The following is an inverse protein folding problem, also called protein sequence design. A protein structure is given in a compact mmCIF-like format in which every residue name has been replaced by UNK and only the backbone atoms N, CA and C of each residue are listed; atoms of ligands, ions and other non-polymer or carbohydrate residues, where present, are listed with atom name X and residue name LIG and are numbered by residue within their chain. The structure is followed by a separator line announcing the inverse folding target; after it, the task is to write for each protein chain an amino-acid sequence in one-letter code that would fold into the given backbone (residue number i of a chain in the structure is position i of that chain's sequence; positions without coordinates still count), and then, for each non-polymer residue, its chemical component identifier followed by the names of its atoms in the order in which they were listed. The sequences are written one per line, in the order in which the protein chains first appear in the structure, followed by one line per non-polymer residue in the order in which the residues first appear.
data_IF_174580610321
#
_entry.id   IF_174580610321
#
_cell.length_a   1.000
_cell.length_b   1.000
_cell.length_c   1.000
_cell.angle_alpha   90.00
_cell.angle_beta   90.00
_cell.angle_gamma   90.00
#
_symmetry.space_group_name_H-M   'P 1'
#
loop_
_entity.id
_entity.type
_entity.pdbx_description
1 polymer ?
#
# COMPACT_ATOMS: atom_id res chain seq x y z
N UNK A 1 5.06 24.83 -18.30
CA UNK A 1 4.45 23.23 -18.23
C UNK A 1 3.93 22.45 -19.49
N UNK A 2 4.39 21.25 -19.81
CA UNK A 2 3.51 20.62 -20.88
C UNK A 2 2.65 20.38 -19.72
N UNK A 3 1.18 20.15 -20.84
CA UNK A 3 -0.04 19.57 -20.61
C UNK A 3 -0.36 18.33 -20.17
N UNK A 4 -0.93 18.31 -18.92
CA UNK A 4 -0.48 16.46 -18.60
C UNK A 4 -1.69 16.11 -19.67
N UNK A 5 -1.37 15.19 -20.72
CA UNK A 5 -2.30 14.45 -21.59
C UNK A 5 -2.92 12.85 -20.99
N UNK A 6 -4.14 13.53 -21.01
CA UNK A 6 -4.90 12.67 -20.05
C UNK A 6 -5.82 11.51 -21.13
N UNK A 7 -6.01 10.34 -20.80
CA UNK A 7 -7.11 9.54 -21.31
C UNK A 7 -8.25 8.87 -20.09
N UNK A 8 -9.21 8.88 -21.09
CA UNK A 8 -10.82 8.19 -19.61
C UNK A 8 -10.29 6.35 -19.63
N UNK A 9 -10.85 5.88 -19.22
CA UNK A 9 -11.26 4.20 -19.06
C UNK A 9 -11.93 3.81 -19.90
N UNK A 10 -12.34 4.36 -20.60
CA UNK A 10 -13.51 4.10 -21.68
C UNK A 10 -12.71 3.86 -22.54
N UNK A 11 -11.79 5.30 -22.92
CA UNK A 11 -11.06 5.00 -24.10
C UNK A 11 -10.06 3.99 -24.23
N UNK A 12 -9.22 3.97 -23.30
CA UNK A 12 -8.29 2.82 -22.70
C UNK A 12 -8.89 1.05 -23.16
N UNK A 13 -10.57 1.01 -22.46
CA UNK A 13 -11.08 -0.19 -22.57
C UNK A 13 -11.26 -0.72 -23.97
N UNK A 14 -11.96 0.29 -25.21
CA UNK A 14 -12.11 0.65 -25.86
C UNK A 14 -11.01 0.07 -27.04
N UNK A 15 -9.64 0.58 -26.45
CA UNK A 15 -8.36 0.52 -27.61
C UNK A 15 -7.79 -0.90 -27.14
N UNK A 16 -8.44 -1.47 -26.14
CA UNK A 16 -8.16 -3.12 -25.17
C UNK A 16 -9.24 -3.77 -26.57
N UNK A 17 -10.29 -3.25 -26.28
CA UNK A 17 -11.20 -4.63 -27.41
C UNK A 17 -10.40 -4.75 -28.47
N UNK A 18 -9.34 -3.83 -29.27
CA UNK A 18 -8.73 -4.50 -30.10
C UNK A 18 -7.51 -5.50 -30.04
N UNK A 19 -7.49 -6.59 -30.85
CA UNK A 19 -6.67 -7.95 -30.69
C UNK A 19 -5.04 -7.45 -30.44
N UNK A 20 -4.48 -6.41 -31.49
CA UNK A 20 -3.97 -5.89 -31.45
C UNK A 20 -3.22 -5.32 -30.09
N UNK A 21 -4.03 -4.44 -29.68
CA UNK A 21 -3.94 -3.86 -28.44
C UNK A 21 -3.86 -4.62 -27.08
N UNK A 22 -4.52 -5.32 -26.93
CA UNK A 22 -5.07 -6.70 -26.37
C UNK A 22 -3.23 -7.72 -25.95
N UNK A 23 -3.01 -7.63 -26.94
CA UNK A 23 -2.00 -8.83 -27.31
C UNK A 23 -0.84 -7.84 -26.61
N UNK A 24 -0.07 -6.58 -27.50
CA UNK A 24 0.60 -6.00 -26.98
C UNK A 24 0.80 -5.81 -25.25
N UNK A 25 -0.55 -5.57 -24.99
CA UNK A 25 -0.60 -4.82 -23.56
C UNK A 25 -0.16 -6.65 -22.70
N UNK A 26 -0.87 -7.58 -23.14
CA UNK A 26 -0.69 -9.13 -22.38
C UNK A 26 1.11 -9.57 -22.87
N UNK A 27 2.10 -9.23 -23.83
CA UNK A 27 2.92 -9.14 -24.07
C UNK A 27 3.96 -8.82 -23.23
N UNK A 28 3.77 -7.09 -22.95
CA UNK A 28 4.40 -6.48 -22.26
C UNK A 28 3.94 -6.93 -20.56
N UNK A 29 2.94 -7.02 -20.44
CA UNK A 29 2.94 -7.55 -18.80
C UNK A 29 3.18 -8.78 -18.54
N UNK A 30 3.03 -9.96 -19.32
CA UNK A 30 3.34 -10.95 -19.08
C UNK A 30 5.24 -11.15 -18.81
N UNK A 31 5.63 -10.48 -20.01
CA UNK A 31 7.14 -10.71 -20.00
C UNK A 31 8.05 -9.35 -19.13
N UNK A 32 7.51 -8.36 -19.20
CA UNK A 32 8.50 -7.43 -18.84
C UNK A 32 8.27 -7.24 -17.01
N UNK A 33 7.29 -7.54 -16.49
CA UNK A 33 6.53 -7.39 -15.48
C UNK A 33 5.93 -8.34 -14.55
N UNK A 34 5.73 -9.54 -14.81
CA UNK A 34 5.58 -10.69 -14.21
C UNK A 34 6.86 -11.35 -13.98
N UNK A 35 7.06 -11.90 -12.95
CA UNK A 35 7.75 -12.80 -12.56
C UNK A 35 7.81 -14.32 -12.13
N UNK A 36 8.67 -15.25 -12.80
CA UNK A 36 8.52 -16.24 -13.04
C UNK A 36 7.65 -16.88 -11.93
N UNK A 37 7.95 -16.37 -11.13
CA UNK A 37 7.37 -17.01 -9.70
C UNK A 37 5.65 -16.93 -9.98
N UNK A 38 5.82 -15.72 -10.23
CA UNK A 38 4.25 -14.73 -10.47
C UNK A 38 3.10 -15.92 -11.50
N UNK A 39 4.20 -15.92 -12.49
CA UNK A 39 3.55 -16.54 -13.84
C UNK A 39 3.97 -18.31 -13.54
N UNK A 40 4.50 -18.57 -12.43
CA UNK A 40 4.15 -19.99 -12.16
C UNK A 40 2.66 -20.05 -11.16
N UNK A 41 2.29 -19.36 -10.73
CA UNK A 41 1.32 -18.92 -9.41
C UNK A 41 0.10 -18.68 -10.26
N UNK A 42 0.25 -18.35 -11.32
CA UNK A 42 -1.44 -18.04 -12.23
C UNK A 42 -1.66 -18.79 -13.00
N UNK A 43 -0.34 -19.89 -13.73
CA UNK A 43 -0.56 -20.88 -14.42
C UNK A 43 -1.07 -21.93 -13.27
N UNK A 44 -1.37 -22.65 -12.34
CA UNK A 44 -1.14 -23.09 -10.80
C UNK A 44 -2.61 -22.77 -10.67
N UNK A 45 -3.03 -21.55 -10.72
CA UNK A 45 -4.17 -20.94 -10.22
C UNK A 45 -5.40 -20.93 -11.34
N UNK A 46 -5.01 -20.36 -12.82
CA UNK A 46 -5.97 -20.20 -13.79
C UNK A 46 -5.92 -21.22 -14.83
N UNK A 47 -5.53 -22.72 -14.82
CA UNK A 47 -4.89 -23.59 -15.86
C UNK A 47 -5.95 -23.77 -16.85
N UNK A 48 -7.19 -24.11 -16.32
CA UNK A 48 -8.59 -24.50 -16.99
C UNK A 48 -8.51 -22.75 -17.73
N UNK A 49 -8.81 -22.04 -17.39
CA UNK A 49 -9.37 -20.62 -18.26
C UNK A 49 -7.87 -20.17 -19.40
N UNK A 50 -6.72 -20.73 -18.98
CA UNK A 50 -5.34 -20.27 -19.72
C UNK A 50 -5.59 -21.29 -20.73
N UNK A 51 -6.01 -22.56 -20.57
CA UNK A 51 -6.01 -23.33 -21.68
C UNK A 51 -7.52 -22.71 -22.76
N UNK A 52 -8.62 -22.75 -21.86
CA UNK A 52 -9.66 -22.40 -23.31
C UNK A 52 -9.30 -20.90 -23.80
N UNK A 53 -8.58 -20.21 -23.11
CA UNK A 53 -8.19 -18.89 -23.80
C UNK A 53 -7.12 -19.31 -25.31
N UNK A 54 -6.00 -19.97 -24.90
CA UNK A 54 -5.64 -20.32 -25.94
C UNK A 54 -6.00 -21.40 -27.07
N UNK A 55 -7.05 -22.02 -26.81
CA UNK A 55 -8.12 -22.39 -27.53
C UNK A 55 -8.95 -21.37 -28.59
N UNK A 56 -9.42 -20.20 -28.21
CA UNK A 56 -9.73 -19.53 -28.42
C UNK A 56 -8.87 -18.40 -29.55
N UNK A 57 -7.92 -18.24 -29.13
CA UNK A 57 -6.71 -17.26 -29.30
C UNK A 57 -6.31 -18.21 -30.67
N UNK A 58 -6.30 -19.51 -31.03
CA UNK A 58 -5.55 -20.31 -32.01
C UNK A 58 -6.21 -19.76 -33.35
N UNK A 59 -7.75 -19.48 -33.13
CA UNK A 59 -8.94 -19.17 -34.24
C UNK A 59 -8.06 -17.96 -35.37
N UNK A 60 -7.60 -16.99 -34.24
CA UNK A 60 -6.94 -15.92 -34.79
C UNK A 60 -5.94 -15.22 -35.85
N UNK A 61 -6.15 -15.76 -37.33
CA UNK A 61 -5.15 -15.83 -37.98
C UNK A 61 -4.06 -14.41 -38.14
N UNK A 62 -5.19 -13.56 -37.67
CA UNK A 62 -3.33 -12.42 -37.84
C UNK A 62 -3.09 -11.93 -37.01
N UNK A 63 -2.61 -12.61 -35.92
CA UNK A 63 -1.36 -12.41 -34.71
C UNK A 63 -1.00 -13.31 -34.51
N UNK A 64 0.57 -13.84 -33.99
CA UNK A 64 1.33 -14.66 -33.73
C UNK A 64 0.56 -15.74 -32.15
N UNK A 65 0.92 -16.99 -32.16
CA UNK A 65 0.51 -17.56 -31.18
C UNK A 65 1.15 -16.69 -29.92
N UNK A 66 0.57 -16.31 -29.12
CA UNK A 66 1.16 -16.16 -27.35
C UNK A 66 2.12 -17.46 -27.07
N UNK A 67 3.21 -16.47 -26.29
CA UNK A 67 3.79 -17.71 -25.41
C UNK A 67 2.87 -17.80 -23.86
N UNK A 68 3.31 -18.71 -23.29
CA UNK A 68 2.64 -18.92 -21.67
C UNK A 68 2.89 -17.39 -21.10
N UNK A 69 3.58 -16.47 -21.21
CA UNK A 69 3.86 -15.66 -20.81
C UNK A 69 2.93 -14.44 -21.08
N UNK A 70 2.97 -14.08 -21.98
CA UNK A 70 1.94 -13.38 -23.29
C UNK A 70 0.49 -13.56 -22.86
N UNK A 71 0.16 -15.20 -22.94
CA UNK A 71 -1.60 -15.52 -22.91
C UNK A 71 -1.80 -15.46 -21.17
N UNK A 72 -1.22 -15.53 -20.34
CA UNK A 72 -1.23 -14.98 -19.00
C UNK A 72 -1.29 -13.42 -18.99
N UNK A 73 -0.47 -12.77 -19.57
CA UNK A 73 -1.11 -11.32 -19.44
C UNK A 73 -2.17 -11.03 -20.26
N UNK A 74 -2.39 -11.47 -21.20
CA UNK A 74 -3.74 -11.70 -22.63
C UNK A 74 -5.00 -12.19 -20.99
N UNK A 75 -5.16 -13.02 -20.35
CA UNK A 75 -6.32 -13.21 -19.85
C UNK A 75 -6.01 -12.55 -18.40
N UNK A 76 -4.84 -11.72 -17.85
CA UNK A 76 -5.10 -10.69 -16.00
C UNK A 76 -5.87 -9.43 -16.99
N UNK A 77 -5.37 -9.17 -18.26
CA UNK A 77 -5.88 -8.01 -18.90
C UNK A 77 -7.45 -7.80 -19.43
N UNK A 78 -8.08 -9.06 -19.66
CA UNK A 78 -9.22 -9.68 -19.77
C UNK A 78 -10.34 -9.54 -18.33
N UNK A 79 -9.76 -10.01 -17.52
CA UNK A 79 -10.53 -10.03 -16.17
C UNK A 79 -10.05 -8.84 -15.92
N UNK A 80 -9.29 -7.92 -15.93
CA UNK A 80 -9.41 -6.64 -15.10
C UNK A 80 -10.48 -5.73 -15.47
N UNK A 81 -10.41 -5.82 -17.25
CA UNK A 81 -11.63 -5.08 -18.07
C UNK A 81 -12.87 -5.66 -17.83
N UNK A 82 -13.00 -7.00 -17.87
CA UNK A 82 -14.24 -7.18 -17.32
C UNK A 82 -14.67 -6.79 -16.12
N UNK A 83 -13.91 -6.97 -14.81
CA UNK A 83 -14.05 -6.68 -14.28
C UNK A 83 -14.81 -4.98 -13.83
N UNK A 84 -13.39 -4.27 -14.66
CA UNK A 84 -13.78 -2.57 -14.49
C UNK A 84 -15.30 -1.88 -15.21
N UNK A 85 -15.23 -3.18 -16.45
CA UNK A 85 -16.80 -2.80 -17.20
C UNK A 85 -18.39 -2.88 -16.36
N UNK A 86 -18.17 -3.88 -15.15
CA UNK A 86 -19.07 -4.38 -14.53
C UNK A 86 -19.13 -3.37 -13.29
N UNK A 87 -18.22 -2.04 -12.93
CA UNK A 87 -18.26 -1.34 -11.63
C UNK A 87 -19.29 -0.35 -11.98
N UNK A 88 -20.01 0.57 -11.57
CA UNK A 88 -20.21 2.05 -11.34
C UNK A 88 -19.22 2.96 -11.03
N UNK A 89 -18.76 4.04 -11.71
CA UNK A 89 -17.50 4.88 -12.06
C UNK A 89 -17.80 6.16 -10.42
N UNK A 90 -16.85 6.00 -9.46
CA UNK A 90 -17.25 7.10 -8.39
C UNK A 90 -16.12 8.08 -8.81
N UNK A 91 -16.69 9.10 -8.77
CA UNK A 91 -16.58 10.44 -9.61
C UNK A 91 -15.15 11.24 -8.74
N UNK A 92 -13.79 11.39 -9.34
CA UNK A 92 -13.07 11.52 -8.97
C UNK A 92 -12.11 12.77 -10.17
N UNK A 93 -11.72 13.53 -9.50
CA UNK A 93 -10.58 14.58 -10.31
C UNK A 93 -9.07 14.23 -10.49
N UNK A 94 -9.27 13.27 -9.39
CA UNK A 94 -7.58 12.49 -9.50
C UNK A 94 -7.44 11.63 -10.82
N UNK A 95 -5.81 11.85 -11.11
CA UNK A 95 -5.07 11.00 -12.20
C UNK A 95 -4.22 10.37 -11.53
N UNK A 96 -4.69 9.29 -11.95
CA UNK A 96 -3.13 7.92 -12.20
C UNK A 96 -2.37 8.20 -13.17
N UNK A 97 -1.23 8.33 -12.43
CA UNK A 97 -0.43 9.20 -13.34
C UNK A 97 0.57 7.79 -13.30
N UNK A 98 1.31 7.66 -14.34
CA UNK A 98 2.11 6.67 -15.01
C UNK A 98 3.39 7.12 -15.68
N UNK A 99 4.19 7.44 -14.80
CA UNK A 99 5.44 8.23 -15.10
C UNK A 99 6.81 7.39 -15.42
N UNK A 100 8.11 7.48 -16.54
CA UNK A 100 9.14 6.82 -16.73
C UNK A 100 10.06 7.95 -16.54
N UNK A 101 11.43 7.17 -15.76
CA UNK A 101 12.49 7.98 -15.92
C UNK A 101 13.65 7.17 -15.94
N UNK A 102 14.39 7.74 -16.69
CA UNK A 102 15.66 7.05 -17.37
C UNK A 102 16.59 6.81 -16.28
N UNK A 103 16.70 7.21 -14.95
CA UNK A 103 17.19 6.45 -14.20
C UNK A 103 15.93 5.55 -13.38
N UNK A 104 16.61 4.53 -12.89
CA UNK A 104 15.53 3.70 -12.07
C UNK A 104 15.87 4.21 -10.85
N UNK A 105 14.55 4.06 -9.86
CA UNK A 105 14.17 4.48 -8.53
C UNK A 105 15.01 3.60 -7.46
N UNK A 106 14.89 3.60 -6.33
CA UNK A 106 15.53 2.52 -5.33
C UNK A 106 15.10 0.92 -5.52
N UNK A 107 14.36 0.62 -5.64
CA UNK A 107 13.74 -0.34 -6.04
C UNK A 107 14.08 -1.14 -7.45
N UNK A 108 14.81 -0.63 -8.29
CA UNK A 108 15.36 -0.69 -9.60
C UNK A 108 13.87 -0.61 -10.88
N UNK A 109 12.89 -0.10 -10.20
CA UNK A 109 11.74 0.45 -10.74
C UNK A 109 12.02 1.70 -11.67
N UNK A 110 11.71 1.18 -13.27
CA UNK A 110 11.82 2.96 -14.16
C UNK A 110 10.43 3.32 -14.18
N UNK A 111 9.38 3.07 -13.86
CA UNK A 111 7.73 3.22 -14.08
C UNK A 111 7.52 3.51 -12.72
N UNK A 112 6.87 5.02 -12.47
CA UNK A 112 6.34 5.21 -11.36
C UNK A 112 4.98 5.60 -11.51
N UNK A 113 3.76 5.13 -10.79
CA UNK A 113 2.37 5.07 -10.64
C UNK A 113 1.88 5.69 -9.42
N UNK A 114 1.28 7.06 -9.73
CA UNK A 114 1.02 7.85 -8.66
C UNK A 114 -0.73 7.82 -8.67
N UNK A 115 -1.44 8.65 -7.57
CA UNK A 115 -2.25 9.00 -7.48
C UNK A 115 -1.96 11.10 -7.59
N UNK A 116 -2.25 11.61 -8.73
CA UNK A 116 -1.92 12.77 -8.90
C UNK A 116 -3.31 14.00 -8.09
N UNK A 117 -3.70 14.19 -7.51
CA UNK A 117 -4.21 15.63 -7.64
C UNK A 117 -3.80 16.83 -7.88
N UNK A 118 -4.95 17.04 -8.91
CA UNK A 118 -4.12 18.36 -9.65
C UNK A 118 -4.55 19.97 -8.87
N UNK A 119 -5.23 19.80 -8.09
CA UNK A 119 -6.06 21.16 -7.32
C UNK A 119 -4.98 21.05 -6.63
N UNK A 120 -4.85 20.32 -5.61
CA UNK A 120 -3.33 20.18 -4.96
C UNK A 120 -2.21 20.09 -4.97
N UNK A 121 -2.33 19.69 -6.27
CA UNK A 121 -0.40 19.91 -6.97
C UNK A 121 0.35 18.54 -6.03
N UNK A 122 -0.35 17.63 -5.53
CA UNK A 122 -0.28 16.94 -4.56
C UNK A 122 -0.20 15.19 -5.27
N UNK A 123 1.18 14.46 -5.36
CA UNK A 123 0.85 13.07 -5.68
C UNK A 123 0.85 11.79 -4.10
N UNK A 124 0.21 10.92 -4.66
CA UNK A 124 -0.06 9.60 -3.58
C UNK A 124 0.01 8.80 -3.53
N UNK A 125 0.43 7.46 -2.78
CA UNK A 125 0.70 6.43 -3.35
C UNK A 125 -0.25 5.17 -3.12
N UNK A 126 -0.42 3.92 -3.68
CA UNK A 126 -1.53 3.19 -3.05
C UNK A 126 -3.02 2.94 -3.94
N UNK A 127 -2.10 2.56 -5.34
CA UNK A 127 -3.26 2.09 -6.56
C UNK A 127 -3.70 1.12 -6.48
N UNK A 128 -2.72 0.23 -5.59
CA UNK A 128 -3.29 -0.78 -4.74
C UNK A 128 -4.54 -1.12 -3.86
N UNK A 129 -4.81 -0.01 -3.06
CA UNK A 129 -5.56 0.29 -1.99
C UNK A 129 -6.75 0.77 -2.80
N UNK A 130 -7.26 1.05 -3.96
CA UNK A 130 -8.41 1.52 -4.55
C UNK A 130 -9.03 0.42 -5.07
N UNK A 131 -10.67 0.44 -4.97
CA UNK A 131 -11.18 -0.61 -5.35
C UNK A 131 -11.36 0.05 -7.02
N UNK A 132 -11.73 -1.35 -7.92
CA UNK A 132 -12.23 -0.53 -9.71
C UNK A 132 -12.86 0.40 -9.70
N UNK A 133 -14.22 0.80 -8.96
CA UNK A 133 -14.87 1.91 -9.33
C UNK A 133 -13.99 3.46 -8.76
N UNK A 134 -13.17 3.15 -8.04
CA UNK A 134 -12.43 4.52 -7.39
C UNK A 134 -11.87 4.39 -9.02
N UNK A 135 -11.26 3.33 -9.23
CA UNK A 135 -9.98 3.35 -10.40
C UNK A 135 -10.66 3.84 -11.68
N UNK A 136 -11.93 3.33 -11.83
CA UNK A 136 -12.56 4.00 -13.35
C UNK A 136 -13.02 5.07 -13.41
N UNK A 137 -13.19 5.71 -12.30
CA UNK A 137 -14.01 7.38 -11.97
C UNK A 137 -12.58 8.22 -12.21
N UNK A 138 -11.36 8.07 -11.79
CA UNK A 138 -9.86 8.47 -12.34
C UNK A 138 -9.81 8.61 -13.74
N UNK A 139 -9.12 9.71 -14.04
CA UNK A 139 -8.54 9.57 -15.70
C UNK A 139 -7.10 9.11 -15.44
N UNK A 140 -6.47 8.48 -16.48
CA UNK A 140 -5.25 7.85 -16.96
C UNK A 140 -3.87 9.00 -17.44
N UNK A 141 -3.32 9.47 -17.27
CA UNK A 141 -2.07 10.13 -17.80
C UNK A 141 -1.13 9.12 -17.64
N UNK A 142 -0.24 8.53 -19.22
CA UNK A 142 0.87 7.83 -19.12
C UNK A 142 1.52 8.66 -20.32
N UNK A 143 2.83 8.83 -19.57
CA UNK A 143 4.21 9.61 -20.52
C UNK A 143 4.23 8.89 -21.70
N UNK A 144 3.96 9.74 -22.79
CA UNK A 144 3.77 9.35 -24.32
C UNK A 144 4.72 8.98 -24.99
N UNK A 145 5.92 10.06 -24.30
CA UNK A 145 7.30 10.16 -24.65
C UNK A 145 8.62 9.00 -24.94
N UNK A 146 7.76 7.51 -24.35
CA UNK A 146 8.72 6.38 -24.97
C UNK A 146 8.02 5.28 -25.23
N UNK A 147 7.30 4.38 -24.26
CA UNK A 147 6.53 3.13 -24.49
C UNK A 147 4.78 3.18 -23.84
N UNK A 148 3.69 3.63 -24.91
CA UNK A 148 2.62 4.03 -24.10
C UNK A 148 2.43 2.59 -23.41
N UNK A 149 2.42 1.20 -24.22
CA UNK A 149 1.65 -0.14 -23.64
C UNK A 149 2.23 -0.59 -22.66
N UNK A 150 4.11 0.07 -22.32
CA UNK A 150 4.55 -0.66 -21.34
C UNK A 150 4.12 0.34 -19.90
N UNK A 151 3.97 1.78 -20.23
CA UNK A 151 3.38 2.21 -19.05
C UNK A 151 1.70 2.01 -18.71
N UNK A 152 0.92 1.39 -19.55
CA UNK A 152 -0.29 0.64 -19.25
C UNK A 152 0.00 -0.87 -18.42
N UNK A 153 0.56 -1.14 -19.06
CA UNK A 153 1.30 -3.34 -18.41
C UNK A 153 1.37 -2.50 -16.98
N UNK A 154 2.04 -1.45 -16.76
CA UNK A 154 2.62 -1.44 -15.17
C UNK A 154 1.63 -0.69 -14.62
N UNK A 155 0.63 0.18 -15.13
CA UNK A 155 -0.77 0.32 -14.01
C UNK A 155 -1.22 -0.87 -14.16
N UNK A 156 -1.31 -1.76 -14.94
CA UNK A 156 -2.41 -3.13 -14.88
C UNK A 156 -1.60 -3.72 -13.47
N UNK A 157 -0.49 -4.14 -13.78
CA UNK A 157 0.08 -4.67 -13.06
C UNK A 157 0.18 -3.89 -11.46
N UNK A 158 -0.25 -3.27 -11.40
CA UNK A 158 -0.17 -2.43 -10.05
C UNK A 158 -1.13 -2.46 -9.36
N UNK A 159 -2.56 -2.19 -10.16
CA UNK A 159 -3.77 -2.25 -9.73
C UNK A 159 -3.83 -3.63 -9.93
N UNK A 160 -4.03 -4.35 -10.15
CA UNK A 160 -3.53 -6.64 -9.66
C UNK A 160 -2.82 -6.69 -8.45
N UNK A 161 -2.33 -5.88 -7.97
CA UNK A 161 -1.34 -6.31 -6.56
C UNK A 161 -2.28 -6.83 -5.13
N UNK A 162 -3.89 -6.02 -5.45
CA UNK A 162 -4.33 -6.53 -4.15
C UNK A 162 -5.72 -7.45 -4.74
N UNK A 163 -5.50 -8.27 -6.00
CA UNK A 163 -6.29 -9.01 -6.16
C UNK A 163 -6.70 -8.70 -7.60
N UNK A 164 -7.11 -9.84 -8.50
CA UNK A 164 -7.57 -9.72 -10.28
C UNK A 164 -9.11 -9.15 -10.12
N UNK A 165 -9.56 -9.98 -9.01
CA UNK A 165 -10.89 -9.90 -8.90
C UNK A 165 -11.44 -9.31 -8.22
N UNK A 166 -12.67 -8.00 -8.18
CA UNK A 166 -13.54 -6.96 -7.24
C UNK A 166 -13.23 -7.57 -5.73
N UNK A 167 -14.00 -9.04 -5.65
CA UNK A 167 -13.83 -9.63 -4.42
C UNK A 167 -12.84 -10.15 -3.58
N UNK A 168 -11.46 -10.29 -4.55
CA UNK A 168 -10.43 -10.41 -4.21
C UNK A 168 -9.80 -9.20 -3.67
N UNK A 169 -9.85 -8.44 -4.10
CA UNK A 169 -9.34 -6.67 -3.93
C UNK A 169 -9.93 -6.24 -2.49
N UNK A 170 -11.29 -6.22 -2.41
CA UNK A 170 -12.17 -6.14 -1.07
C UNK A 170 -12.01 -6.49 -0.27
N UNK A 171 -11.56 -8.26 -0.10
CA UNK A 171 -10.99 -8.39 0.50
C UNK A 171 -10.00 -7.90 1.41
N UNK A 172 -8.62 -7.86 0.54
CA UNK A 172 -7.48 -7.47 1.12
C UNK A 172 -7.18 -5.83 1.30
N UNK A 173 -8.23 -4.94 0.62
CA UNK A 173 -8.39 -3.56 1.36
C UNK A 173 -9.27 -3.43 2.37
N UNK A 174 -9.98 -4.62 2.61
CA UNK A 174 -10.50 -4.26 4.07
C UNK A 174 -10.02 -4.96 5.09
N UNK A 175 -8.90 -5.79 4.77
CA UNK A 175 -8.44 -6.46 6.11
C UNK A 175 -6.85 -5.05 5.86
N UNK A 176 -6.25 -4.07 5.56
CA UNK A 176 -5.96 -3.36 5.27
C UNK A 176 -6.20 -2.02 6.14
N UNK A 177 -7.23 -1.61 6.08
CA UNK A 177 -8.17 -0.73 6.53
C UNK A 177 -8.39 -1.08 8.22
N UNK A 178 -8.58 -2.35 8.13
CA UNK A 178 -8.99 -3.01 9.69
C UNK A 178 -7.26 -3.15 10.23
N UNK A 179 -6.28 -3.49 9.95
CA UNK A 179 -5.17 -3.30 10.49
C UNK A 179 -4.62 -1.86 10.79
N UNK A 180 -5.17 -1.35 9.89
CA UNK A 180 -4.76 0.70 9.87
C UNK A 180 -5.43 0.85 11.44
N UNK A 181 -7.08 0.81 11.15
CA UNK A 181 -7.36 0.94 12.62
C UNK A 181 -6.83 0.27 13.63
N UNK A 182 -6.53 -0.60 13.84
CA UNK A 182 -5.81 -1.69 14.93
C UNK A 182 -4.48 -0.84 15.48
N UNK A 183 -3.83 -0.53 14.41
CA UNK A 183 -2.38 0.31 14.82
C UNK A 183 -3.07 1.87 14.87
N UNK A 184 -3.80 2.28 14.33
CA UNK A 184 -4.41 3.91 14.90
C UNK A 184 -5.01 4.08 16.33
N UNK A 185 -6.20 3.15 17.05
CA UNK A 185 -6.58 2.07 18.24
C UNK A 185 -5.42 1.99 19.43
N UNK A 186 -4.38 1.56 18.89
CA UNK A 186 -2.93 0.88 19.67
C UNK A 186 -2.04 2.29 19.79
N UNK A 187 -1.70 3.16 19.04
CA UNK A 187 -1.09 4.82 18.73
C UNK A 187 -1.99 5.40 19.91
N UNK A 188 -3.34 5.12 19.84
CA UNK A 188 -4.07 6.38 21.13
C UNK A 188 -3.88 6.04 22.52
N UNK A 189 -4.27 4.53 22.61
CA UNK A 189 -3.86 3.66 23.94
C UNK A 189 -2.59 4.04 24.09
N UNK A 190 -1.47 3.94 23.44
CA UNK A 190 -0.55 4.24 24.19
C UNK A 190 -0.04 5.55 24.32
N UNK A 191 -0.33 7.08 23.80
CA UNK A 191 -0.18 8.27 23.89
C UNK A 191 -1.49 8.21 25.19
N UNK A 192 -2.46 8.62 25.48
CA UNK A 192 -3.27 8.65 26.25
C UNK A 192 -2.52 7.60 27.90
N UNK A 193 -2.05 6.57 27.77
CA UNK A 193 -1.34 5.89 29.53
C UNK A 193 0.18 6.62 29.21
N UNK A 194 1.23 7.05 28.66
CA UNK A 194 1.86 7.61 28.13
C UNK A 194 1.66 9.05 28.95
N UNK A 195 0.85 9.62 28.46
CA UNK A 195 0.38 11.09 28.41
C UNK A 195 0.25 11.10 30.34
N UNK A 196 -0.81 10.29 30.64
CA UNK A 196 -1.38 9.93 32.52
C UNK A 196 -0.28 9.47 32.79
N UNK A 197 0.73 8.72 32.48
CA UNK A 197 1.65 8.37 33.51
C UNK A 197 2.64 10.08 33.87
N UNK A 198 3.01 10.69 32.64
CA UNK A 198 3.73 11.84 32.70
C UNK A 198 3.16 12.81 33.78
N UNK A 199 1.62 12.69 33.41
CA UNK A 199 1.29 14.05 34.19
C UNK A 199 1.19 13.50 35.92
N UNK A 200 1.15 12.30 35.96
CA UNK A 200 1.09 11.52 37.36
C UNK A 200 2.88 12.01 38.07
N UNK A 201 3.61 11.99 37.16
CA UNK A 201 5.03 12.19 37.33
C UNK A 201 4.90 13.74 37.69
N UNK A 202 4.15 14.89 37.13
CA UNK A 202 4.56 15.70 36.89
C UNK A 202 3.79 16.57 38.82
N UNK A 203 2.76 15.76 38.89
CA UNK A 203 1.91 16.17 40.28
C UNK A 203 2.62 15.62 41.09
N UNK A 204 3.13 14.86 41.17
CA UNK A 204 4.07 13.22 42.34
C UNK A 204 4.90 13.94 42.72
N UNK A 205 5.79 15.27 41.40
CA UNK A 205 7.49 16.10 41.89
C UNK A 205 6.53 17.33 42.62
N UNK A 206 5.50 17.44 42.35
CA UNK A 206 4.83 19.02 42.96
C UNK A 206 4.85 18.46 44.33
N UNK A 207 4.37 17.78 44.50
CA UNK A 207 3.47 16.98 46.20
C UNK A 207 4.81 16.43 47.00
N UNK A 208 6.06 16.35 46.28
CA UNK A 208 7.13 15.68 47.29
C UNK A 208 8.29 16.71 46.47
N UNK A 209 8.39 17.63 46.93
CA UNK A 209 9.28 18.59 46.79
C UNK A 209 11.05 18.27 47.19
N UNK A 210 10.62 17.51 48.59
CA UNK A 210 11.43 17.70 49.90
C UNK A 210 12.49 15.95 49.44
N UNK A 211 12.18 14.89 48.97
CA UNK A 211 12.54 14.42 48.36
C UNK A 211 13.75 13.88 47.78
N UNK A 212 14.71 13.57 48.28
CA UNK A 212 15.67 13.73 47.52
C UNK A 212 16.17 12.23 46.83
N UNK A 213 15.66 11.34 46.69
CA UNK A 213 15.42 10.66 45.57
C UNK A 213 14.67 9.95 44.34
N UNK A 214 13.66 11.20 44.18
CA UNK A 214 12.80 11.36 43.61
C UNK A 214 13.29 11.47 42.16
N UNK A 215 14.16 12.71 41.88
CA UNK A 215 14.73 12.48 40.34
C UNK A 215 15.48 11.40 39.94
N UNK A 216 16.10 10.91 40.50
CA UNK A 216 16.40 9.34 40.35
C UNK A 216 15.40 7.90 39.91
N UNK A 217 14.26 8.35 41.07
CA UNK A 217 13.00 7.68 40.62
C UNK A 217 12.10 7.64 39.03
N UNK A 218 12.50 8.93 39.10
CA UNK A 218 11.67 9.48 37.99
C UNK A 218 12.32 9.03 36.68
N UNK A 219 13.66 9.22 36.63
CA UNK A 219 14.55 8.90 35.23
C UNK A 219 14.53 7.34 35.09
N UNK A 220 14.60 6.39 36.31
CA UNK A 220 14.02 5.52 36.26
C UNK A 220 12.68 4.61 34.86
N UNK A 221 11.84 5.46 35.75
CA UNK A 221 10.92 5.37 35.20
C UNK A 221 10.16 5.75 33.92
N UNK A 222 10.51 7.01 33.30
CA UNK A 222 10.72 7.76 31.82
C UNK A 222 10.83 7.23 30.94
N UNK A 223 11.67 6.33 30.70
CA UNK A 223 10.82 5.88 29.20
C UNK A 223 9.42 5.19 29.47
N UNK A 224 8.39 4.93 30.09
CA UNK A 224 7.26 4.64 30.16
C UNK A 224 5.93 5.92 29.22
N UNK A 225 6.86 7.20 29.55
CA UNK A 225 6.18 8.19 28.87
C UNK A 225 6.41 8.28 27.85
N UNK A 226 7.43 7.85 27.46
CA UNK A 226 8.40 8.74 26.20
C UNK A 226 8.50 6.94 24.84
N UNK A 227 8.08 5.64 25.71
CA UNK A 227 8.55 4.41 24.57
C UNK A 227 9.91 4.07 24.62
N UNK A 228 9.49 2.53 24.40
CA UNK A 228 11.35 2.08 24.21
C UNK A 228 11.51 1.96 23.04
N UNK A 229 13.44 2.59 23.42
CA UNK A 229 14.07 2.72 22.11
C UNK A 229 14.39 1.50 21.79
N UNK A 230 14.15 1.47 20.56
CA UNK A 230 14.59 -0.01 19.99
C UNK A 230 15.34 0.16 18.59
N UNK A 231 16.33 -0.22 17.77
CA UNK A 231 16.91 0.06 16.60
C UNK A 231 15.66 -0.36 15.34
N UNK A 232 15.69 1.29 14.66
CA UNK A 232 15.13 1.12 13.50
C UNK A 232 15.45 -0.11 12.63
N UNK A 233 16.40 -0.82 12.62
CA UNK A 233 17.14 -2.29 11.81
C UNK A 233 17.22 -2.84 12.91
N UNK A 234 17.16 -4.39 13.18
CA UNK A 234 17.35 -5.23 14.11
C UNK A 234 18.82 -5.92 13.81
N UNK A 235 19.04 -5.98 12.60
CA UNK A 235 20.12 -6.46 12.08
C UNK A 235 20.96 -5.71 11.72
N UNK A 236 21.08 -4.52 11.71
CA UNK A 236 22.31 -3.40 11.70
C UNK A 236 22.68 -2.94 13.40
N UNK A 237 23.69 -3.67 13.99
CA UNK A 237 24.13 -2.82 14.62
C UNK A 237 24.77 -1.05 15.08
N UNK A 238 24.75 -0.34 13.72
CA UNK A 238 24.83 0.78 13.71
C UNK A 238 23.03 1.70 13.75
N UNK A 239 22.21 0.85 13.60
CA UNK A 239 20.69 1.75 13.06
C UNK A 239 20.75 2.50 14.48
N UNK A 240 19.99 3.12 14.03
CA UNK A 240 19.66 4.59 14.83
C UNK A 240 18.47 4.08 15.52
N UNK A 241 18.90 3.86 17.32
CA UNK A 241 17.43 3.94 17.89
C UNK A 241 16.67 4.86 17.65
N UNK A 242 15.29 4.41 17.52
CA UNK A 242 13.74 4.98 17.87
C UNK A 242 13.15 4.84 18.68
N UNK A 243 11.89 5.70 18.99
CA UNK A 243 11.18 5.39 19.92
C UNK A 243 9.99 4.54 19.42
N UNK A 244 9.98 2.88 20.18
CA UNK A 244 8.58 2.72 19.68
C UNK A 244 7.61 2.77 20.61
N UNK A 245 6.13 2.94 20.17
CA UNK A 245 4.95 2.98 20.44
C UNK A 245 4.62 2.09 21.41
N UNK A 246 5.22 1.23 21.81
CA UNK A 246 4.90 0.37 23.24
C UNK A 246 5.82 0.78 24.60
N UNK A 247 5.43 0.40 25.68
CA UNK A 247 5.47 0.14 26.83
C UNK A 247 6.38 -0.85 27.34
N UNK A 248 8.00 -0.63 27.91
CA UNK A 248 8.21 -2.08 28.49
C UNK A 248 7.62 -2.50 29.49
N UNK A 249 7.44 -3.86 29.45
CA UNK A 249 6.31 -4.50 30.44
C UNK A 249 6.79 -4.69 31.66
N UNK A 250 7.70 -5.04 31.88
CA UNK A 250 8.81 -5.33 33.13
C UNK A 250 8.81 -4.02 33.76
N UNK A 251 8.94 -2.28 33.09
CA UNK A 251 8.80 -1.03 33.59
C UNK A 251 7.55 -1.03 33.92
N UNK A 252 6.89 -1.34 33.19
CA UNK A 252 5.04 -1.16 33.57
C UNK A 252 5.17 -1.75 35.11
N UNK A 253 4.87 -3.15 35.10
CA UNK A 253 4.96 -3.49 36.41
C UNK A 253 5.94 -3.02 37.48
N UNK A 254 6.87 -2.69 37.64
CA UNK A 254 8.09 -2.30 38.56
C UNK A 254 6.98 -0.66 39.20
N UNK A 255 6.57 0.13 38.24
CA UNK A 255 5.82 1.28 38.17
C UNK A 255 4.77 1.10 38.67
N UNK A 256 3.91 0.15 38.71
CA UNK A 256 2.64 -0.14 39.25
C UNK A 256 2.62 -0.33 40.42
N UNK A 257 4.17 -1.41 41.06
CA UNK A 257 4.35 -2.14 42.42
C UNK A 257 4.92 -0.41 42.92
N UNK A 258 5.39 0.31 42.87
CA UNK A 258 5.91 1.19 43.31
C UNK A 258 4.81 2.58 43.95
N UNK A 259 4.25 2.78 42.75
CA UNK A 259 3.60 3.90 42.23
C UNK A 259 2.29 3.53 42.37
N UNK A 260 1.76 2.71 42.03
CA UNK A 260 -0.22 2.12 41.43
C UNK A 260 -1.19 2.27 42.79
N UNK A 261 -0.56 2.77 43.55
CA UNK A 261 -1.88 3.37 44.72
C UNK A 261 -1.81 4.58 44.60
N UNK A 262 -0.88 5.37 44.58
CA UNK A 262 -0.62 7.22 43.96
C UNK A 262 -1.08 6.98 42.83
N UNK A 263 -0.86 6.84 41.67
CA UNK A 263 -1.36 6.42 40.61
C UNK A 263 -3.00 6.20 40.46
N UNK A 264 -3.77 5.45 41.25
CA UNK A 264 -4.85 5.10 40.67
C UNK A 264 -5.67 6.23 41.68
N UNK A 265 -5.27 7.20 42.55
CA UNK A 265 -5.49 8.26 43.50
C UNK A 265 -5.66 9.07 42.66
N UNK A 266 -4.86 9.66 41.67
CA UNK A 266 -4.32 10.35 40.54
C UNK A 266 -5.63 10.64 39.56
N UNK A 267 -5.65 9.12 39.22
CA UNK A 267 -6.35 9.17 38.21
C UNK A 267 -8.61 9.19 38.52
N UNK A 268 -8.49 9.26 40.29
CA UNK A 268 -9.96 9.20 40.67
C UNK A 268 -10.29 7.43 40.82
N UNK A 269 -9.40 6.95 41.16
CA UNK A 269 -9.64 5.16 41.38
C UNK A 269 -9.55 4.72 42.94
#
# INVERSE_FOLDING_TARGET
MKALKTITWQDIIRMLNSDVYLYELGRKWGNDFLTSEQQAAMIRKYQNELLDLQDDLADYTSLPLPDSATLIGIFMARCVIAELINQEPVASDEILKVDYSAKPDQFDSRWTITIYNPVADEEMIGVAELSYAEILGMRVAIDDDTDFMAGLAVLFNEITKSGLYDWERSAVIYRQNAEQRAVESAMYDFMEQTQQIALFFDEYVASHPDDPNLPDEIALFWPLTTGIMAPLDADDPASPLISTMQLDPKLLARFKLRFGQAFRRFKGE
#
